data_IF_792553864812
#
_entry.id   IF_792553864812
#
_cell.length_a   1.000
_cell.length_b   1.000
_cell.length_c   1.000
_cell.angle_alpha   90.00
_cell.angle_beta   90.00
_cell.angle_gamma   90.00
#
_symmetry.space_group_name_H-M   'P 1'
#
loop_
_entity.id
_entity.type
_entity.pdbx_description
1 polymer ?
#
# COMPACT_ATOMS: atom_id res chain seq x y z
N UNK A 1 29.36 5.37 -53.87
CA UNK A 1 28.99 3.52 -53.27
C UNK A 1 28.50 3.51 -51.84
N UNK A 2 28.41 5.00 -51.09
CA UNK A 2 27.94 4.74 -49.58
C UNK A 2 26.42 5.02 -49.54
N UNK A 3 25.60 5.15 -50.95
CA UNK A 3 24.02 5.57 -50.83
C UNK A 3 23.36 4.04 -50.65
N UNK A 4 23.70 2.75 -50.79
CA UNK A 4 23.25 1.64 -50.93
C UNK A 4 23.32 0.89 -49.54
N UNK A 5 24.51 0.83 -48.97
CA UNK A 5 24.89 -0.40 -47.84
C UNK A 5 23.92 0.56 -46.63
N UNK A 6 23.77 1.88 -46.87
CA UNK A 6 22.53 2.70 -45.63
C UNK A 6 21.46 2.44 -46.33
N UNK A 7 20.84 2.01 -47.26
CA UNK A 7 19.55 1.85 -47.31
C UNK A 7 19.13 0.46 -46.93
N UNK A 8 20.28 -0.49 -47.03
CA UNK A 8 20.12 -1.82 -46.83
C UNK A 8 19.63 -1.92 -45.85
N UNK A 9 21.20 -1.73 -44.59
CA UNK A 9 21.25 -1.36 -43.49
C UNK A 9 19.55 -0.62 -42.72
N UNK A 10 18.91 -0.19 -43.23
CA UNK A 10 17.92 0.75 -42.77
C UNK A 10 16.67 -0.17 -42.89
N UNK A 11 16.56 -0.80 -43.94
CA UNK A 11 15.50 -1.93 -44.54
C UNK A 11 15.86 -3.39 -43.63
N UNK A 12 16.88 -3.42 -43.22
CA UNK A 12 17.36 -5.08 -42.21
C UNK A 12 16.60 -4.55 -40.64
N UNK A 13 17.19 -3.15 -40.47
CA UNK A 13 16.66 -2.42 -39.11
C UNK A 13 15.37 -2.95 -39.11
N UNK A 14 14.65 -2.08 -40.29
CA UNK A 14 13.22 -2.53 -40.12
C UNK A 14 12.31 -3.80 -40.18
N UNK A 15 12.93 -4.10 -40.72
CA UNK A 15 12.33 -5.41 -41.00
C UNK A 15 12.53 -6.79 -39.78
N UNK A 16 14.16 -6.15 -38.92
CA UNK A 16 13.97 -6.64 -38.17
C UNK A 16 13.06 -6.21 -36.91
N UNK A 17 12.54 -4.87 -36.78
CA UNK A 17 12.07 -4.46 -35.76
C UNK A 17 10.39 -4.77 -35.88
N UNK A 18 9.95 -4.88 -37.25
CA UNK A 18 8.74 -5.22 -37.64
C UNK A 18 8.53 -6.57 -36.72
N UNK A 19 9.77 -7.80 -36.71
CA UNK A 19 9.51 -9.10 -36.06
C UNK A 19 8.69 -9.16 -34.97
N UNK A 20 9.50 -7.85 -33.83
CA UNK A 20 8.78 -7.82 -32.82
C UNK A 20 10.61 -8.47 -31.78
N UNK A 21 10.03 -9.09 -30.62
CA UNK A 21 11.48 -9.54 -29.97
C UNK A 21 10.99 -10.72 -28.95
N UNK A 22 11.66 -12.07 -28.72
CA UNK A 22 10.58 -12.98 -28.29
C UNK A 22 10.88 -12.77 -26.57
N UNK A 23 9.75 -12.57 -25.75
CA UNK A 23 9.47 -12.19 -24.52
C UNK A 23 9.32 -13.01 -23.86
N UNK A 24 8.56 -12.50 -22.49
CA UNK A 24 7.92 -13.79 -21.04
C UNK A 24 7.31 -14.74 -21.93
N UNK A 25 7.83 -15.79 -21.49
CA UNK A 25 7.39 -17.21 -21.71
C UNK A 25 7.59 -17.63 -23.09
N UNK A 26 8.61 -16.53 -24.05
CA UNK A 26 9.11 -17.34 -25.66
C UNK A 26 7.46 -16.90 -26.32
N UNK A 27 7.03 -15.94 -26.25
CA UNK A 27 5.94 -14.97 -27.04
C UNK A 27 6.68 -14.05 -27.66
N UNK A 28 5.94 -14.28 -28.80
CA UNK A 28 6.73 -12.47 -29.69
C UNK A 28 5.91 -11.47 -29.32
N UNK A 29 6.84 -10.39 -28.89
CA UNK A 29 5.80 -8.64 -28.35
C UNK A 29 6.50 -7.90 -28.99
N UNK A 30 5.73 -6.47 -28.99
CA UNK A 30 6.38 -5.46 -29.55
C UNK A 30 6.48 -4.92 -30.92
N UNK A 31 6.43 -5.85 -32.04
CA UNK A 31 6.17 -5.73 -33.41
C UNK A 31 4.80 -5.61 -34.26
N UNK A 32 5.06 -5.44 -35.23
CA UNK A 32 3.60 -5.54 -36.48
C UNK A 32 2.96 -6.34 -36.20
N UNK A 33 1.21 -5.90 -35.81
CA UNK A 33 0.42 -6.73 -35.44
C UNK A 33 0.63 -7.95 -33.76
N UNK A 34 1.65 -7.06 -33.11
CA UNK A 34 1.58 -7.91 -32.04
C UNK A 34 1.03 -7.16 -30.66
N UNK A 35 1.16 -7.70 -29.31
CA UNK A 35 1.14 -6.61 -28.05
C UNK A 35 2.19 -6.21 -28.03
N UNK A 36 2.23 -4.76 -26.90
CA UNK A 36 3.09 -4.05 -26.69
C UNK A 36 3.79 -4.81 -25.73
N UNK A 37 5.33 -4.76 -25.33
CA UNK A 37 5.94 -4.74 -24.17
C UNK A 37 5.62 -3.98 -23.56
N UNK A 38 5.19 -4.17 -22.12
CA UNK A 38 4.70 -3.22 -20.95
C UNK A 38 5.24 -4.04 -19.59
N UNK A 39 6.71 -3.09 -19.48
CA UNK A 39 8.15 -3.86 -18.69
C UNK A 39 7.24 -4.30 -17.47
N UNK A 40 6.36 -2.81 -16.42
CA UNK A 40 6.05 -3.62 -15.13
C UNK A 40 4.99 -4.39 -14.87
N UNK A 41 4.12 -4.33 -15.73
CA UNK A 41 3.09 -5.14 -16.07
C UNK A 41 3.71 -6.54 -16.56
N UNK A 42 4.37 -6.99 -17.47
CA UNK A 42 4.94 -8.53 -17.77
C UNK A 42 5.58 -9.14 -16.73
N UNK A 43 6.78 -7.99 -16.30
CA UNK A 43 7.73 -8.63 -14.89
C UNK A 43 6.39 -8.62 -13.69
N UNK A 44 5.82 -8.09 -13.08
CA UNK A 44 4.54 -8.61 -12.33
C UNK A 44 4.02 -9.36 -12.66
N UNK A 45 3.31 -9.67 -13.80
CA UNK A 45 3.10 -11.36 -13.85
C UNK A 45 4.24 -12.51 -13.80
N UNK A 46 5.15 -12.26 -14.72
CA UNK A 46 5.95 -13.37 -15.24
C UNK A 46 7.02 -13.40 -13.01
N UNK A 47 7.57 -12.16 -12.51
CA UNK A 47 7.75 -12.88 -11.03
C UNK A 47 6.17 -13.62 -9.88
N UNK A 48 5.08 -12.88 -10.37
CA UNK A 48 4.23 -13.48 -9.29
C UNK A 48 3.91 -14.76 -9.80
N UNK A 49 4.15 -15.42 -11.03
CA UNK A 49 3.99 -16.94 -11.47
C UNK A 49 5.43 -17.62 -11.04
N UNK A 50 6.45 -16.91 -11.27
CA UNK A 50 7.73 -17.58 -10.84
C UNK A 50 7.93 -18.28 -9.43
N UNK A 51 7.72 -17.18 -8.64
CA UNK A 51 7.39 -17.22 -7.14
C UNK A 51 6.58 -18.36 -6.70
N UNK A 52 5.51 -18.36 -7.00
CA UNK A 52 4.55 -19.73 -7.57
C UNK A 52 4.87 -20.69 -7.84
N UNK A 53 5.88 -21.13 -8.60
CA UNK A 53 6.03 -22.27 -9.45
C UNK A 53 5.53 -22.85 -10.70
N UNK A 54 4.54 -21.40 -11.34
CA UNK A 54 3.91 -21.12 -12.40
C UNK A 54 4.42 -21.04 -13.33
N UNK A 55 3.94 -21.77 -14.59
CA UNK A 55 4.21 -20.77 -16.09
C UNK A 55 4.30 -19.57 -16.04
N UNK A 56 5.66 -18.68 -16.74
CA UNK A 56 5.33 -17.40 -16.22
C UNK A 56 4.37 -16.44 -16.60
N UNK A 57 3.60 -17.10 -17.66
CA UNK A 57 2.19 -16.53 -18.42
C UNK A 57 1.12 -16.99 -18.06
N UNK A 58 1.49 -17.74 -16.91
CA UNK A 58 0.22 -18.37 -16.36
C UNK A 58 -0.84 -17.09 -15.90
N UNK A 59 -2.66 -17.11 -16.17
CA UNK A 59 -3.25 -16.49 -15.43
C UNK A 59 -4.51 -17.42 -14.77
N UNK A 60 -4.05 -17.95 -14.52
CA UNK A 60 -4.44 -19.14 -13.31
C UNK A 60 -4.90 -18.62 -11.81
N UNK A 61 -5.30 -18.68 -11.34
CA UNK A 61 -5.15 -18.76 -10.03
C UNK A 61 -4.59 -19.70 -9.14
N UNK A 62 -3.20 -19.26 -7.89
CA UNK A 62 -2.58 -20.14 -7.21
C UNK A 62 -3.29 -20.80 -6.87
N UNK A 63 -3.61 -22.22 -6.46
CA UNK A 63 -4.59 -23.02 -5.49
C UNK A 63 -3.94 -22.67 -4.32
N UNK A 64 -4.99 -22.71 -3.29
CA UNK A 64 -4.28 -22.66 -1.69
C UNK A 64 -3.80 -23.82 -1.02
N UNK A 65 -3.43 -24.86 -1.94
CA UNK A 65 -2.40 -25.77 -0.79
C UNK A 65 -1.05 -25.63 -1.37
N UNK A 66 -0.71 -24.71 -2.12
CA UNK A 66 0.35 -24.49 -2.91
C UNK A 66 1.25 -23.04 -2.87
N UNK A 67 0.11 -22.36 -2.17
CA UNK A 67 0.32 -20.91 -1.53
C UNK A 67 1.43 -20.75 -0.36
N UNK A 68 2.38 -20.47 -0.62
CA UNK A 68 3.22 -20.49 0.23
C UNK A 68 3.86 -19.14 0.89
N UNK A 69 3.75 -18.46 -0.07
CA UNK A 69 4.42 -16.91 -0.18
C UNK A 69 3.38 -15.95 0.47
N UNK A 70 3.97 -14.80 0.47
CA UNK A 70 3.67 -13.43 0.57
C UNK A 70 2.52 -12.87 -0.45
N UNK A 71 2.77 -13.32 -1.81
CA UNK A 71 2.35 -12.79 -2.97
C UNK A 71 0.74 -13.33 -3.31
N UNK A 72 0.52 -14.99 -3.21
CA UNK A 72 -0.35 -15.57 -3.07
C UNK A 72 -1.10 -15.26 -2.40
N UNK A 73 -0.77 -15.18 -1.32
CA UNK A 73 -2.16 -14.97 0.12
C UNK A 73 -2.39 -13.47 -0.22
N UNK A 74 -1.85 -12.24 -0.76
CA UNK A 74 -2.32 -11.21 -1.43
C UNK A 74 -3.22 -10.87 -2.80
N UNK A 75 -2.95 -12.02 -3.88
CA UNK A 75 -3.47 -11.89 -4.95
C UNK A 75 -3.69 -13.08 -5.37
N UNK A 76 -4.98 -13.63 -5.70
CA UNK A 76 -5.20 -14.36 -6.47
C UNK A 76 -4.05 -14.96 -7.57
N UNK A 77 -4.16 -14.08 -8.84
CA UNK A 77 -3.67 -14.48 -9.69
C UNK A 77 -2.83 -13.48 -10.32
N UNK A 78 -1.69 -13.55 -11.00
CA UNK A 78 -0.70 -12.67 -11.84
C UNK A 78 -1.48 -11.05 -12.43
N UNK A 79 -2.42 -11.54 -12.99
CA UNK A 79 -3.19 -10.40 -13.68
C UNK A 79 -3.93 -9.50 -12.63
N UNK A 80 -4.02 -9.86 -11.14
CA UNK A 80 -4.44 -8.84 -10.43
C UNK A 80 -3.19 -8.12 -9.65
N UNK A 81 -2.22 -9.09 -9.32
CA UNK A 81 -0.93 -8.87 -8.98
C UNK A 81 -0.13 -7.09 -9.60
N UNK A 82 -0.50 -7.66 -11.17
CA UNK A 82 -0.07 -6.92 -12.53
C UNK A 82 -0.95 -5.64 -11.65
N UNK A 83 -2.11 -5.33 -11.98
CA UNK A 83 -3.05 -4.34 -12.28
C UNK A 83 -2.63 -3.23 -10.76
N UNK A 84 -2.30 -4.26 -9.66
CA UNK A 84 -1.94 -3.14 -8.49
C UNK A 84 -0.58 -2.58 -8.68
N UNK A 85 0.43 -3.62 -9.09
CA UNK A 85 1.70 -2.77 -9.64
C UNK A 85 1.69 -1.57 -10.47
N UNK A 86 0.82 -2.23 -11.63
CA UNK A 86 0.74 -0.86 -12.62
C UNK A 86 -0.17 0.65 -11.94
N UNK A 87 -0.97 0.39 -10.70
CA UNK A 87 -1.91 0.91 -10.29
C UNK A 87 -0.63 2.07 -9.44
N UNK A 88 0.64 1.05 -9.13
CA UNK A 88 1.39 2.25 -8.49
C UNK A 88 2.07 2.91 -8.82
N UNK A 89 2.68 2.38 -9.77
CA UNK A 89 4.23 2.59 -10.72
C UNK A 89 3.73 3.42 -11.75
N UNK A 90 2.69 2.97 -12.24
CA UNK A 90 2.18 3.64 -13.56
C UNK A 90 2.35 2.44 -14.54
N UNK A 91 2.26 2.37 -15.93
CA UNK A 91 2.25 1.89 -17.11
C UNK A 91 3.38 2.27 -17.96
N UNK A 92 3.83 1.31 -18.76
CA UNK A 92 4.75 2.33 -20.15
C UNK A 92 4.27 1.08 -21.14
N UNK A 93 4.48 1.27 -21.94
CA UNK A 93 4.12 0.81 -23.33
C UNK A 93 5.00 0.80 -24.36
N UNK A 94 6.16 -0.29 -24.56
CA UNK A 94 7.54 -0.08 -25.53
C UNK A 94 7.22 -1.26 -27.25
N UNK A 95 7.71 -0.78 -28.19
CA UNK A 95 7.79 -0.85 -29.45
C UNK A 95 8.95 -1.15 -29.97
N UNK A 96 8.49 -2.41 -30.87
CA UNK A 96 10.28 -2.28 -31.84
C UNK A 96 10.20 -1.98 -33.12
N UNK A 97 9.21 -1.57 -33.49
CA UNK A 97 9.13 -1.06 -34.83
C UNK A 97 9.44 0.00 -35.05
N UNK A 98 10.37 0.25 -36.10
CA UNK A 98 11.71 1.97 -35.98
C UNK A 98 10.67 3.30 -36.71
N UNK A 99 9.35 2.63 -37.01
CA UNK A 99 8.80 3.56 -37.54
C UNK A 99 7.40 3.23 -36.47
N UNK A 100 6.78 4.16 -35.39
CA UNK A 100 5.87 3.91 -34.82
C UNK A 100 4.37 3.95 -35.21
N UNK A 101 4.14 4.35 -36.57
CA UNK A 101 2.76 4.07 -37.23
C UNK A 101 2.67 2.64 -37.41
N UNK A 102 3.54 1.42 -37.33
CA UNK A 102 3.49 0.10 -38.20
C UNK A 102 3.15 -0.26 -36.91
N UNK A 103 3.59 -0.17 -35.55
CA UNK A 103 3.09 -0.59 -34.37
C UNK A 103 1.76 -0.13 -33.92
N UNK A 104 0.93 -0.16 -34.75
CA UNK A 104 -0.88 0.40 -33.90
C UNK A 104 -1.70 -0.56 -33.48
N UNK A 105 -1.01 -1.93 -33.61
CA UNK A 105 -2.56 -2.97 -32.73
C UNK A 105 -2.50 -2.60 -31.24
N UNK A 106 -3.62 -3.34 -30.66
CA UNK A 106 -3.46 -3.25 -29.39
C UNK A 106 -4.54 -2.08 -28.49
N UNK A 107 -5.15 -1.19 -28.79
CA UNK A 107 -5.72 0.06 -28.71
C UNK A 107 -4.63 0.78 -27.64
N UNK A 108 -5.42 2.03 -27.39
CA UNK A 108 -4.39 3.34 -26.72
C UNK A 108 -3.24 3.03 -25.80
N UNK A 109 -3.90 1.90 -24.36
CA UNK A 109 -2.63 1.44 -24.10
C UNK A 109 -1.71 0.80 -24.00
N UNK A 110 -2.11 0.61 -25.62
CA UNK A 110 -0.45 -0.72 -25.80
C UNK A 110 0.41 0.40 -27.48
N UNK A 111 0.09 1.87 -27.84
CA UNK A 111 0.50 2.69 -28.49
C UNK A 111 2.00 2.48 -28.17
N UNK A 112 2.77 2.56 -29.12
CA UNK A 112 4.21 3.10 -29.14
C UNK A 112 4.23 4.38 -28.20
N UNK A 113 5.00 4.47 -27.05
CA UNK A 113 5.26 5.36 -26.10
C UNK A 113 4.06 5.60 -25.11
N UNK A 114 2.87 4.92 -25.42
CA UNK A 114 1.68 5.34 -24.39
C UNK A 114 2.26 4.83 -22.89
N UNK A 115 1.90 5.76 -21.82
CA UNK A 115 2.00 5.39 -20.60
C UNK A 115 1.17 6.20 -19.94
N UNK A 116 0.60 5.33 -18.32
CA UNK A 116 -0.40 6.18 -17.51
C UNK A 116 0.42 6.20 -16.11
N UNK A 117 0.57 7.12 -15.49
CA UNK A 117 1.10 8.10 -14.44
C UNK A 117 0.52 6.93 -13.46
N UNK A 118 1.24 6.68 -12.17
CA UNK A 118 1.23 5.72 -11.07
C UNK A 118 0.67 6.89 -10.05
N UNK A 119 0.02 5.84 -9.01
CA UNK A 119 -1.27 6.63 -8.13
C UNK A 119 0.12 7.00 -6.68
N UNK A 120 1.58 6.15 -6.77
CA UNK A 120 1.69 6.05 -5.22
C UNK A 120 1.62 5.01 -4.50
N UNK A 121 2.16 4.89 -3.34
CA UNK A 121 1.73 4.30 -2.01
C UNK A 121 1.04 5.14 -1.08
N UNK A 122 0.77 6.14 -1.28
CA UNK A 122 0.50 6.81 0.10
C UNK A 122 -1.27 6.82 -0.43
N UNK A 123 -1.84 7.16 -1.42
CA UNK A 123 -3.31 6.63 -1.90
C UNK A 123 -3.91 5.21 -1.37
N UNK A 124 -2.61 3.76 -0.98
CA UNK A 124 -3.23 2.90 -0.92
C UNK A 124 -2.75 2.75 0.75
N UNK A 125 -2.16 3.37 1.01
CA UNK A 125 -2.23 3.73 2.75
C UNK A 125 -3.20 4.26 3.32
N UNK A 126 -3.75 5.67 2.83
CA UNK A 126 -5.04 6.27 3.15
C UNK A 126 -6.12 5.86 3.38
N UNK A 127 -6.33 4.40 1.59
CA UNK A 127 -7.14 3.62 1.92
C UNK A 127 -7.31 2.41 2.81
N UNK A 128 -6.48 1.94 2.86
CA UNK A 128 -6.37 0.77 4.10
C UNK A 128 -6.04 1.19 5.51
N UNK A 129 -5.59 2.54 5.39
CA UNK A 129 -6.21 3.20 6.94
C UNK A 129 -7.60 3.62 7.52
N UNK A 130 -8.47 4.05 6.35
CA UNK A 130 -10.18 4.14 6.48
C UNK A 130 -10.33 2.98 6.49
N UNK A 131 -10.15 1.62 5.82
CA UNK A 131 -10.86 0.51 5.94
C UNK A 131 -10.61 -0.06 7.00
N UNK A 132 -9.33 -0.17 7.71
CA UNK A 132 -8.79 -0.32 9.15
C UNK A 132 -9.45 0.07 10.52
N UNK A 133 -9.90 1.36 10.11
CA UNK A 133 -10.52 1.96 11.15
C UNK A 133 -12.47 1.84 10.92
N UNK A 134 -12.65 1.78 9.80
CA UNK A 134 -14.22 1.04 10.34
C UNK A 134 -14.25 -0.10 10.46
N UNK A 135 -13.31 -1.36 10.19
CA UNK A 135 -13.51 -2.72 10.85
C UNK A 135 -13.32 -2.38 12.34
N UNK A 136 -12.20 -2.01 12.47
CA UNK A 136 -11.95 -1.63 13.89
C UNK A 136 -13.22 -1.03 15.05
N UNK A 137 -13.81 -0.47 14.13
CA UNK A 137 -14.64 1.01 14.76
C UNK A 137 -16.38 -0.49 15.22
N UNK A 138 -16.11 -1.07 14.22
CA UNK A 138 -17.00 -2.26 14.43
C UNK A 138 -16.78 -3.15 15.40
N UNK A 139 -15.61 -3.60 15.89
CA UNK A 139 -14.89 -4.35 16.54
C UNK A 139 -14.95 -4.04 17.93
N UNK A 140 -14.47 -2.58 18.04
CA UNK A 140 -14.45 -2.08 19.31
C UNK A 140 -16.09 -1.56 20.15
N UNK A 141 -16.92 -1.38 19.02
CA UNK A 141 -18.54 -0.48 19.82
C UNK A 141 -19.41 -2.23 19.61
N UNK A 142 -18.85 -3.26 18.94
CA UNK A 142 -19.79 -4.29 19.07
C UNK A 142 -19.90 -5.04 20.68
N UNK A 143 -21.12 -5.84 21.14
CA UNK A 143 -21.09 -5.72 22.41
C UNK A 143 -20.78 -7.60 22.05
N UNK A 144 -20.27 -8.14 20.91
CA UNK A 144 -20.46 -9.24 20.61
C UNK A 144 -19.18 -9.81 20.61
N UNK A 145 -19.12 -11.04 20.69
CA UNK A 145 -17.95 -11.91 20.86
C UNK A 145 -16.92 -11.52 19.35
N UNK A 146 -15.65 -11.27 19.82
CA UNK A 146 -14.52 -10.97 18.66
C UNK A 146 -14.05 -12.69 18.10
N UNK A 147 -14.28 -12.48 17.05
CA UNK A 147 -14.06 -13.87 16.01
C UNK A 147 -13.19 -13.96 15.41
N UNK A 148 -12.75 -14.74 15.04
CA UNK A 148 -10.70 -14.72 13.94
C UNK A 148 -11.54 -14.06 13.28
N UNK A 149 -12.13 -14.51 12.37
CA UNK A 149 -13.46 -14.20 11.00
C UNK A 149 -13.00 -12.64 11.01
N UNK A 150 -13.66 -11.76 12.22
CA UNK A 150 -13.59 -10.58 11.96
C UNK A 150 -12.26 -10.10 12.35
N UNK A 151 -11.49 -10.89 13.09
CA UNK A 151 -9.79 -9.73 13.26
C UNK A 151 -9.16 -10.34 11.27
N UNK A 152 -8.98 -11.32 10.87
CA UNK A 152 -8.67 -11.69 9.77
C UNK A 152 -9.21 -10.85 8.58
N UNK A 153 -10.28 -9.54 8.94
CA UNK A 153 -10.87 -8.89 7.96
C UNK A 153 -9.80 -6.93 7.97
N UNK A 154 -9.03 -7.61 9.04
CA UNK A 154 -7.97 -6.25 8.97
C UNK A 154 -6.81 -6.59 8.24
N UNK A 155 -6.70 -5.54 7.44
CA UNK A 155 -5.53 -5.08 6.79
C UNK A 155 -4.11 -5.10 7.55
N UNK A 156 -3.31 -6.08 8.19
CA UNK A 156 -2.20 -6.14 9.13
C UNK A 156 -1.10 -6.40 8.37
N UNK A 157 -0.73 -6.84 7.06
CA UNK A 157 0.61 -7.61 7.04
C UNK A 157 0.70 -8.21 7.86
N UNK A 158 2.28 -8.56 8.10
CA UNK A 158 2.13 -9.32 9.01
C UNK A 158 2.54 -8.81 10.78
N UNK A 159 1.25 -8.25 10.80
CA UNK A 159 1.18 -7.84 12.09
C UNK A 159 -0.67 -8.88 12.70
N UNK A 160 -0.23 -9.46 13.88
CA UNK A 160 -1.03 -10.07 14.47
C UNK A 160 -2.17 -9.20 15.64
N UNK A 161 -3.37 -9.04 15.38
CA UNK A 161 -4.54 -8.19 16.17
C UNK A 161 -4.86 -9.27 16.84
N UNK A 162 -4.70 -9.31 18.35
CA UNK A 162 -5.27 -10.59 19.20
C UNK A 162 -6.76 -9.70 19.20
N UNK A 163 -7.65 -10.54 20.29
CA UNK A 163 -8.88 -10.78 20.78
C UNK A 163 -8.37 -9.84 21.89
N UNK A 164 -7.56 -9.74 22.80
CA UNK A 164 -7.09 -9.48 23.50
C UNK A 164 -6.92 -7.79 23.86
N UNK A 165 -6.25 -7.24 22.44
CA UNK A 165 -6.23 -6.08 21.99
C UNK A 165 -7.53 -5.51 21.68
N UNK A 166 -8.30 -6.32 21.36
CA UNK A 166 -9.87 -5.64 20.83
C UNK A 166 -10.36 -5.52 22.61
N UNK A 167 -10.48 -6.25 23.02
CA UNK A 167 -10.93 -6.11 24.71
C UNK A 167 -10.46 -5.04 25.58
N UNK A 168 -9.23 -5.33 25.32
CA UNK A 168 -8.38 -3.93 25.86
C UNK A 168 -8.81 -2.57 25.09
N UNK A 169 -8.84 -2.57 24.01
CA UNK A 169 -9.61 -1.09 23.81
C UNK A 169 -10.95 -1.15 23.89
N UNK A 170 -11.91 -2.05 24.06
CA UNK A 170 -13.14 -1.90 24.49
C UNK A 170 -13.04 -1.24 25.73
N UNK A 171 -12.60 -1.38 26.95
CA UNK A 171 -12.32 -0.76 28.26
C UNK A 171 -11.54 0.52 28.30
N UNK A 172 -11.31 1.15 27.54
CA UNK A 172 -10.56 2.08 27.43
C UNK A 172 -11.36 3.56 27.58
N UNK A 173 -10.90 3.87 27.92
CA UNK A 173 -11.80 5.64 28.25
C UNK A 173 -11.53 6.35 26.91
N UNK A 174 -9.78 6.23 26.17
CA UNK A 174 -9.42 6.72 25.08
C UNK A 174 -9.48 5.82 23.78
N UNK A 175 -10.49 4.85 23.82
CA UNK A 175 -10.30 4.22 22.83
C UNK A 175 -10.71 4.76 21.20
N UNK A 176 -11.41 5.33 21.23
CA UNK A 176 -11.63 6.40 19.87
C UNK A 176 -10.28 6.80 20.00
N UNK A 177 -8.99 7.11 19.95
CA UNK A 177 -7.96 7.71 19.54
C UNK A 177 -6.96 6.27 19.37
N UNK A 178 -7.36 5.68 20.13
CA UNK A 178 -5.98 4.46 20.14
C UNK A 178 -6.38 3.54 18.95
N UNK A 179 -8.08 3.30 18.93
CA UNK A 179 -8.71 2.46 17.71
C UNK A 179 -8.29 2.99 16.23
N UNK A 180 -8.17 4.74 16.18
CA UNK A 180 -7.39 5.22 15.37
C UNK A 180 -5.99 5.46 14.86
N UNK A 181 -5.38 5.38 15.94
CA UNK A 181 -3.60 5.02 15.84
C UNK A 181 -3.77 3.50 15.18
N UNK A 182 -4.45 2.79 16.03
CA UNK A 182 -3.62 1.20 15.24
C UNK A 182 -4.51 0.68 14.32
N UNK A 183 -5.52 1.29 14.01
CA UNK A 183 -5.40 1.72 12.16
C UNK A 183 -4.65 2.18 11.53
N UNK A 184 -4.07 3.15 11.92
CA UNK A 184 -2.67 3.94 10.64
C UNK A 184 -1.79 2.80 11.16
N UNK A 185 -1.21 2.34 12.23
CA UNK A 185 -0.34 1.20 12.14
C UNK A 185 -0.12 -0.04 11.45
N UNK A 186 -1.30 -0.47 11.60
CA UNK A 186 -1.87 -1.78 10.76
C UNK A 186 -1.88 -1.32 9.20
N UNK A 187 -2.22 -0.71 9.26
CA UNK A 187 -2.25 -0.01 7.32
C UNK A 187 -1.24 0.24 6.95
N UNK A 188 -0.02 1.03 7.64
CA UNK A 188 1.31 1.03 7.43
C UNK A 188 2.06 0.04 7.43
N UNK A 189 2.13 -0.94 8.54
CA UNK A 189 2.77 -2.30 8.57
C UNK A 189 2.05 -3.17 6.65
N UNK A 190 0.70 -2.94 6.35
CA UNK A 190 0.54 -3.66 5.23
C UNK A 190 0.82 -3.19 4.18
N UNK A 191 0.58 -1.73 4.08
CA UNK A 191 1.46 -1.08 2.71
C UNK A 191 2.61 -1.31 2.44
N UNK A 192 3.16 -1.49 3.26
CA UNK A 192 4.70 -1.44 3.15
C UNK A 192 4.78 -2.90 2.59
N UNK A 193 4.15 -4.13 3.51
CA UNK A 193 4.66 -5.85 2.87
C UNK A 193 3.63 -5.84 1.18
N UNK A 194 3.07 -5.12 1.18
CA UNK A 194 2.53 -5.18 -0.62
C UNK A 194 3.51 -4.99 -1.07
N UNK A 195 4.32 -3.60 -0.71
CA UNK A 195 5.10 -2.68 -1.84
C UNK A 195 7.00 -3.67 -1.82
N UNK A 196 7.24 -4.05 -0.65
CA UNK A 196 8.25 -5.40 -0.55
C UNK A 196 7.64 -6.22 -1.61
N UNK A 197 6.66 -7.00 -1.56
CA UNK A 197 5.90 -7.92 -2.18
C UNK A 197 6.02 -7.49 -3.73
N UNK A 198 5.85 -6.66 -4.34
CA UNK A 198 5.81 -6.28 -5.97
C UNK A 198 7.20 -5.68 -5.74
N UNK A 199 8.12 -5.57 -5.26
CA UNK A 199 9.32 -5.17 -5.63
C UNK A 199 10.41 -6.40 -6.17
N UNK A 200 9.58 -7.56 -4.91
CA UNK A 200 10.15 -8.91 -5.54
C UNK A 200 9.58 -9.69 -6.93
N UNK A 201 8.76 -9.15 -6.80
CA UNK A 201 7.76 -9.50 -8.31
C UNK A 201 8.20 -9.05 -9.33
N UNK A 202 8.51 -7.37 -9.66
CA UNK A 202 9.57 -7.27 -10.50
C UNK A 202 10.83 -7.62 -10.60
N UNK A 203 11.60 -7.75 -9.80
CA UNK A 203 12.95 -8.21 -9.68
C UNK A 203 12.43 -9.81 -10.27
N UNK A 204 11.90 -10.66 -9.75
CA UNK A 204 11.94 -11.91 -10.08
C UNK A 204 11.76 -11.81 -11.40
N UNK A 205 10.66 -11.30 -11.78
CA UNK A 205 9.59 -11.02 -13.68
C UNK A 205 11.18 -10.73 -14.13
N UNK A 206 12.11 -9.88 -13.73
CA UNK A 206 13.14 -8.84 -14.65
C UNK A 206 14.15 -10.78 -15.06
N UNK A 207 14.45 -11.30 -13.81
CA UNK A 207 15.05 -12.34 -14.14
C UNK A 207 14.60 -13.78 -14.85
N UNK A 208 13.21 -13.63 -15.25
CA UNK A 208 12.93 -14.54 -16.61
C UNK A 208 13.67 -14.92 -17.94
N UNK A 209 13.76 -16.05 -18.11
CA UNK A 209 15.28 -16.07 -19.32
C UNK A 209 14.99 -15.04 -20.30
N UNK A 210 13.79 -14.56 -21.40
CA UNK A 210 13.49 -14.10 -21.94
C UNK A 210 13.70 -12.29 -22.15
N UNK A 211 13.33 -11.98 -20.86
CA UNK A 211 13.18 -10.70 -20.28
C UNK A 211 14.28 -10.19 -20.67
N UNK A 212 15.70 -10.83 -20.90
CA UNK A 212 16.86 -9.80 -21.01
C UNK A 212 17.01 -9.89 -22.81
N UNK A 213 15.74 -10.18 -23.82
CA UNK A 213 16.10 -10.19 -25.01
C UNK A 213 15.76 -8.69 -25.49
N UNK A 214 15.17 -7.87 -24.53
CA UNK A 214 15.05 -6.43 -24.68
C UNK A 214 15.78 -5.10 -23.64
N UNK A 215 17.08 -5.03 -23.83
CA UNK A 215 17.58 -4.34 -23.08
C UNK A 215 16.88 -2.76 -22.35
N UNK A 216 15.92 -1.92 -23.61
CA UNK A 216 15.02 -1.08 -23.02
C UNK A 216 13.85 -1.28 -22.10
N UNK A 217 13.19 -2.56 -21.98
CA UNK A 217 12.42 -3.07 -21.08
C UNK A 217 12.94 -3.14 -20.16
N UNK A 218 14.00 -3.54 -19.68
CA UNK A 218 14.91 -4.34 -18.79
C UNK A 218 15.77 -2.66 -17.82
N UNK A 219 15.94 -1.81 -18.72
CA UNK A 219 16.03 -0.09 -18.09
C UNK A 219 14.69 0.32 -17.34
N UNK A 220 13.51 0.01 -18.15
CA UNK A 220 11.83 0.90 -17.60
C UNK A 220 11.86 -0.35 -16.32
N UNK A 221 12.58 -1.81 -16.47
CA UNK A 221 11.80 -1.94 -15.20
C UNK A 221 12.83 -1.79 -13.88
N UNK A 222 14.05 -1.31 -14.39
CA UNK A 222 14.69 -1.02 -13.12
C UNK A 222 14.12 0.19 -12.80
N UNK A 223 14.09 1.51 -13.89
CA UNK A 223 13.60 2.70 -13.50
C UNK A 223 12.08 2.32 -12.34
N UNK A 224 11.15 1.20 -12.59
CA UNK A 224 9.94 0.64 -11.74
C UNK A 224 10.26 0.58 -10.26
N UNK A 225 11.54 -0.24 -10.36
CA UNK A 225 12.19 -0.98 -8.83
C UNK A 225 12.45 0.67 -8.28
N UNK A 226 13.26 1.54 -8.63
CA UNK A 226 13.88 2.55 -8.31
C UNK A 226 12.60 3.66 -7.56
N UNK A 227 11.83 3.66 -8.50
CA UNK A 227 10.81 4.27 -7.93
C UNK A 227 10.22 3.63 -6.96
N UNK A 228 9.83 2.59 -6.81
CA UNK A 228 8.90 1.86 -6.06
C UNK A 228 9.94 2.06 -4.83
N UNK A 229 11.38 1.94 -4.54
CA UNK A 229 12.34 1.90 -3.35
C UNK A 229 12.25 3.26 -2.99
N UNK A 230 11.98 4.53 -3.54
CA UNK A 230 11.91 5.81 -2.77
C UNK A 230 10.37 5.47 -2.40
N UNK A 231 9.30 5.26 -3.24
CA UNK A 231 8.44 4.98 -2.05
C UNK A 231 8.13 4.05 -1.07
N UNK A 232 8.62 3.19 -0.88
CA UNK A 232 9.09 2.52 0.15
C UNK A 232 10.28 3.53 1.64
N UNK A 233 10.83 4.15 1.14
CA UNK A 233 11.36 5.04 1.89
C UNK A 233 10.96 6.23 2.13
N UNK A 234 9.85 6.66 1.64
CA UNK A 234 8.85 7.63 1.98
C UNK A 234 7.87 7.16 2.91
N UNK A 235 7.35 6.07 2.81
CA UNK A 235 6.75 5.49 4.26
C UNK A 235 7.08 4.89 4.88
N UNK A 236 8.82 4.61 5.30
CA UNK A 236 9.63 4.23 6.68
C UNK A 236 9.69 5.81 7.16
N UNK A 237 9.39 7.12 6.66
CA UNK A 237 10.18 8.37 7.02
C UNK A 237 8.93 8.67 7.50
N UNK A 238 7.45 8.14 7.05
CA UNK A 238 6.35 9.15 7.44
C UNK A 238 6.10 8.04 9.00
N UNK A 239 5.96 6.75 8.75
CA UNK A 239 6.01 5.59 10.26
C UNK A 239 7.06 6.42 11.46
N UNK A 240 8.27 7.04 10.91
CA UNK A 240 9.30 7.52 11.69
C UNK A 240 8.48 8.92 12.72
N UNK A 241 7.99 9.54 11.47
CA UNK A 241 7.80 10.86 12.14
C UNK A 241 6.44 10.98 12.88
N UNK A 242 5.28 9.57 12.20
CA UNK A 242 3.76 9.63 13.18
C UNK A 242 4.73 9.16 14.65
N UNK A 243 5.40 8.18 14.73
CA UNK A 243 5.95 7.56 16.00
C UNK A 243 6.54 8.93 16.67
N UNK A 244 7.47 9.61 15.99
CA UNK A 244 8.21 10.90 17.24
C UNK A 244 7.07 12.07 17.24
N UNK A 245 6.09 12.27 16.58
CA UNK A 245 4.92 12.93 16.76
C UNK A 245 4.12 12.79 18.18
N UNK A 246 3.82 11.28 17.91
CA UNK A 246 2.81 10.67 19.21
C UNK A 246 3.41 10.65 20.51
N UNK A 247 4.91 10.19 20.55
CA UNK A 247 5.53 10.54 21.41
C UNK A 247 5.77 11.80 22.32
N UNK A 248 6.07 12.54 21.51
CA UNK A 248 5.92 14.39 21.77
C UNK A 248 4.47 14.71 22.44
N UNK A 249 3.29 14.85 21.57
CA UNK A 249 2.23 15.11 22.01
C UNK A 249 1.95 14.48 23.42
N UNK A 250 1.92 13.24 23.61
CA UNK A 250 1.97 12.90 24.99
C UNK A 250 2.68 13.23 26.03
N UNK A 251 4.11 13.64 25.89
CA UNK A 251 4.89 14.38 26.51
C UNK A 251 4.28 15.73 27.01
N UNK A 252 3.81 16.76 25.93
CA UNK A 252 3.42 17.98 26.37
C UNK A 252 1.58 17.93 26.62
N UNK A 253 1.02 17.04 26.55
CA UNK A 253 -0.13 16.46 27.43
C UNK A 253 0.05 16.73 29.05
N UNK A 254 1.19 15.30 29.30
CA UNK A 254 1.29 15.09 30.52
C UNK A 254 1.99 16.44 31.42
N UNK A 255 3.29 16.88 30.85
CA UNK A 255 3.04 18.05 31.31
C UNK A 255 2.42 19.51 31.29
N UNK A 256 1.69 19.52 30.66
CA UNK A 256 0.64 20.52 30.52
C UNK A 256 -0.38 20.03 32.03
N UNK A 257 -0.71 18.78 32.32
CA UNK A 257 -1.92 17.92 33.24
C UNK A 257 -0.94 18.33 34.64
N UNK A 258 0.22 17.81 34.76
CA UNK A 258 0.90 18.24 36.09
C UNK A 258 1.32 19.77 35.68
N UNK A 259 1.59 20.69 34.99
CA UNK A 259 1.38 22.21 35.35
C UNK A 259 -0.35 22.43 35.88
N UNK A 260 -1.06 22.00 35.32
CA UNK A 260 -2.32 22.12 36.15
C UNK A 260 -2.38 21.88 37.78
N UNK A 261 -2.19 20.40 38.22
CA UNK A 261 -2.42 19.78 39.51
C UNK A 261 -1.51 20.70 39.62
N UNK A 262 -0.16 20.86 39.80
CA UNK A 262 0.30 21.59 40.37
C UNK A 262 -0.28 23.67 40.27
N UNK A 263 -0.58 24.12 39.52
CA UNK A 263 -0.82 25.89 39.59
C UNK A 263 -2.16 25.08 40.41
N UNK A 264 -2.73 24.13 40.74
CA UNK A 264 -4.42 23.95 41.48
C UNK A 264 -4.38 22.51 42.08
N UNK A 265 -3.93 22.62 42.83
CA UNK A 265 -3.97 21.65 44.17
C UNK A 265 -5.16 21.81 44.76
N UNK A 266 -6.33 20.44 44.20
CA UNK A 266 -7.58 20.58 44.68
C UNK A 266 -7.64 21.03 45.94
N UNK A 267 -8.21 22.10 46.31
CA UNK A 267 -9.10 22.50 47.56
C UNK A 267 -10.02 21.21 47.59
N UNK A 268 -9.90 20.55 48.06
CA UNK A 268 -11.51 19.61 48.45
C UNK A 268 -11.63 20.68 49.80
N UNK A 269 -12.90 21.46 49.43
CA UNK A 269 -13.59 21.75 50.45
C UNK A 269 -14.52 20.85 51.32
N UNK A 270 -14.09 20.42 52.19
CA UNK A 270 -15.07 19.25 52.65
C UNK A 270 -16.57 20.70 53.19
N UNK A 271 -17.40 19.86 52.66
CA UNK A 271 -18.99 21.26 53.10
C UNK A 271 -19.11 20.27 54.32
N UNK A 272 -18.81 21.72 54.52
CA UNK A 272 -18.93 21.53 56.06
C UNK A 272 -20.32 21.97 56.78
N UNK A 273 -20.98 20.86 56.58
CA UNK A 273 -22.34 21.18 56.70
C UNK A 273 -23.23 22.20 58.20
N UNK A 274 -22.21 22.40 58.86
CA UNK A 274 -22.24 23.08 60.10
C UNK A 274 -22.06 24.92 59.62
N UNK A 275 -21.75 25.28 58.80
CA UNK A 275 -21.89 26.28 57.81
C UNK A 275 -22.90 26.69 57.56
N UNK A 276 -23.47 25.92 57.37
CA UNK A 276 -24.95 25.93 56.35
C UNK A 276 -26.01 26.06 57.74
N UNK A 277 -25.63 24.92 58.43
CA UNK A 277 -26.97 25.21 59.69
C UNK A 277 -26.78 26.46 60.43
N UNK A 278 -25.64 27.26 60.58
CA UNK A 278 -25.88 28.64 61.25
C UNK A 278 -25.92 29.29 60.09
N UNK A 279 -25.73 29.74 58.87
CA UNK A 279 -26.97 30.23 57.97
C UNK A 279 -28.24 30.78 58.24
N UNK A 280 -28.65 29.45 58.30
CA UNK A 280 -29.95 28.76 58.78
C UNK A 280 -30.53 29.92 59.94
N UNK A 281 -29.74 29.81 61.05
CA UNK A 281 -30.21 30.25 62.14
C UNK A 281 -30.09 31.94 62.27
N UNK A 282 -28.85 32.23 61.36
CA UNK A 282 -28.86 33.63 61.65
C UNK A 282 -29.97 34.57 60.80
N UNK A 283 -30.75 33.87 59.90
CA UNK A 283 -32.28 34.38 59.43
C UNK A 283 -33.28 34.23 59.82
N UNK A 284 -33.72 33.53 61.16
CA UNK A 284 -35.01 33.19 62.03
C UNK A 284 -35.32 34.17 62.46
N UNK A 285 -34.51 35.21 63.00
CA UNK A 285 -34.28 36.25 64.51
C UNK A 285 -34.64 37.40 63.90
N UNK A 286 -34.94 38.00 62.91
CA UNK A 286 -35.38 39.29 62.58
C UNK A 286 -36.31 39.44 61.90
N UNK A 287 -37.99 39.00 62.45
CA UNK A 287 -38.93 39.26 62.08
C UNK A 287 -39.52 38.94 63.31
N UNK A 288 -39.88 39.43 63.83
CA UNK A 288 -40.95 39.95 65.28
C UNK A 288 -41.11 40.99 66.18
N UNK A 289 -42.56 42.14 65.55
CA UNK A 289 -42.63 43.23 66.29
C UNK A 289 -42.17 44.44 66.87
#
# INVERSE_FOLDING_TARGET
MTGDAVKTDQQIQQSSGDKGVVWIGGKQRGGVGQPAIQPAQDFAQAGFNIMNGLPATSTAPVPAGQCNGAACRRFANSEEAAQVVTQVLGSKSVRTCTNPADCQSGGEAEQPGSSQPGTGLAPVLETTTRENLEQLHKLVNSRGAVGAAELAKLKTGSLTVSRGVIEALRRDPDKTALTQRLAGELAMADTMELALTMRRMLITGQGEPNAGNFPKAQEIGNQSVDQLDREIGMLQTEMEVRKSIANNAMLTVIERDQQRTQANPATQTPDNTDVRVQGLEQNSDTGGR
#
